data_IF_540819642943
#
_entry.id   IF_540819642943
#
_cell.length_a   1.000
_cell.length_b   1.000
_cell.length_c   1.000
_cell.angle_alpha   90.00
_cell.angle_beta   90.00
_cell.angle_gamma   90.00
#
_symmetry.space_group_name_H-M   'P 1'
#
loop_
_entity.id
_entity.type
_entity.pdbx_description
1 polymer ?
#
# COMPACT_ATOMS: atom_id res chain seq x y z
N UNK A 1 -14.26 4.14 -16.02
CA UNK A 1 -14.16 5.35 -15.11
C UNK A 1 -12.47 4.61 -14.27
N UNK A 2 -11.08 5.39 -14.33
CA UNK A 2 -10.30 4.64 -13.78
C UNK A 2 -10.59 4.20 -11.87
N UNK A 3 -9.62 3.63 -11.71
CA UNK A 3 -9.43 3.10 -10.04
C UNK A 3 -7.95 2.89 -9.67
N UNK A 4 -8.00 3.39 -8.26
CA UNK A 4 -6.36 3.10 -8.06
C UNK A 4 -6.86 1.86 -7.03
N UNK A 5 -5.74 0.47 -6.52
CA UNK A 5 -6.38 -0.47 -5.80
C UNK A 5 -4.69 -1.02 -5.36
N UNK A 6 -4.72 -1.68 -4.46
CA UNK A 6 -3.60 -2.07 -3.71
C UNK A 6 -3.90 -3.61 -3.68
N UNK A 7 -2.16 -4.77 -3.23
CA UNK A 7 -2.86 -5.97 -2.55
C UNK A 7 -1.57 -6.25 -2.14
N UNK A 8 -1.56 -6.41 -0.70
CA UNK A 8 -0.50 -6.66 0.40
C UNK A 8 -0.24 -8.67 0.44
N UNK A 9 0.99 -8.98 0.09
CA UNK A 9 1.14 -10.26 0.21
C UNK A 9 2.81 -10.13 0.90
N UNK A 10 2.44 -11.01 2.12
CA UNK A 10 3.47 -11.81 3.18
C UNK A 10 3.65 -13.33 2.80
N UNK A 11 5.02 -12.74 1.59
CA UNK A 11 5.78 -14.12 1.31
C UNK A 11 6.73 -15.09 2.33
N UNK A 12 6.76 -14.69 3.76
CA UNK A 12 7.23 -15.47 4.88
C UNK A 12 5.95 -16.69 4.70
N UNK A 13 5.23 -16.32 4.55
CA UNK A 13 3.92 -16.98 4.82
C UNK A 13 3.39 -17.81 3.84
N UNK A 14 3.38 -16.75 2.78
CA UNK A 14 3.32 -17.48 1.26
C UNK A 14 1.62 -17.19 0.97
N UNK A 15 0.96 -15.81 1.82
CA UNK A 15 -0.40 -15.87 1.84
C UNK A 15 -0.71 -14.44 1.63
N UNK A 16 -2.04 -13.79 1.78
CA UNK A 16 -2.45 -12.67 1.51
C UNK A 16 -2.29 -11.88 2.97
N UNK A 17 -1.41 -10.63 3.28
CA UNK A 17 -1.40 -9.71 4.34
C UNK A 17 -3.10 -9.27 5.26
N UNK A 18 -3.63 -9.80 5.72
CA UNK A 18 -4.54 -9.17 6.23
C UNK A 18 -4.42 -8.34 7.76
N UNK A 19 -4.92 -7.34 7.70
CA UNK A 19 -5.06 -6.25 8.92
C UNK A 19 -3.76 -5.36 8.90
N UNK A 20 -3.50 -5.60 7.29
CA UNK A 20 -2.07 -4.48 6.85
C UNK A 20 -2.90 -3.00 6.92
N UNK A 21 -2.71 -1.81 7.57
CA UNK A 21 -3.00 -0.75 7.72
C UNK A 21 -2.34 0.20 6.69
N UNK A 22 -3.07 0.69 5.67
CA UNK A 22 -2.25 1.51 4.73
C UNK A 22 -2.83 3.01 4.46
N UNK A 23 -1.98 3.96 4.36
CA UNK A 23 -2.74 5.29 4.45
C UNK A 23 -2.34 5.41 2.91
N UNK A 24 -3.31 6.21 1.81
CA UNK A 24 -3.10 6.85 1.15
C UNK A 24 -2.47 8.38 0.99
N UNK A 25 -1.69 9.35 0.27
CA UNK A 25 -1.20 10.33 0.10
C UNK A 25 -1.49 10.94 -0.72
N UNK A 26 -1.58 12.24 -1.52
CA UNK A 26 -1.14 12.85 -2.62
C UNK A 26 -0.27 13.47 -2.33
N UNK A 27 1.06 13.91 -3.21
CA UNK A 27 2.21 14.50 -3.10
C UNK A 27 1.89 15.96 -3.93
N UNK A 28 2.04 17.22 -3.18
CA UNK A 28 2.07 18.80 -3.93
C UNK A 28 3.22 19.32 -3.59
N UNK A 29 4.46 19.41 -4.15
CA UNK A 29 5.94 20.16 -3.80
C UNK A 29 6.28 19.89 -2.60
N UNK A 30 6.41 18.17 -2.94
CA UNK A 30 7.00 17.63 -1.37
C UNK A 30 6.25 18.11 -0.16
N UNK A 31 4.62 18.51 -0.37
CA UNK A 31 4.36 17.89 1.21
C UNK A 31 2.72 16.85 0.63
N UNK A 32 3.21 16.34 1.46
CA UNK A 32 2.03 14.86 2.17
C UNK A 32 0.56 15.59 2.44
N UNK A 33 -0.21 15.42 1.50
CA UNK A 33 -1.87 15.82 1.85
C UNK A 33 -2.95 13.87 2.12
N UNK A 34 -2.86 13.22 3.39
CA UNK A 34 -3.28 12.71 3.69
C UNK A 34 -4.47 12.42 3.12
N UNK A 35 -5.31 11.36 2.31
CA UNK A 35 -6.31 11.21 1.49
C UNK A 35 -7.33 10.17 2.02
N UNK A 36 -6.52 8.94 2.72
CA UNK A 36 -7.70 7.65 3.44
C UNK A 36 -6.07 6.83 4.04
N UNK A 37 -6.65 6.37 5.31
CA UNK A 37 -6.32 5.33 6.09
C UNK A 37 -7.65 4.18 5.85
N UNK A 38 -7.15 3.01 5.74
CA UNK A 38 -7.58 1.88 5.18
C UNK A 38 -6.76 0.30 5.67
N UNK A 39 -7.43 -0.82 6.19
CA UNK A 39 -6.93 -1.94 5.99
C UNK A 39 -6.97 -3.07 5.09
N UNK A 40 -6.02 -3.64 4.96
CA UNK A 40 -6.20 -5.20 4.16
C UNK A 40 -7.02 -6.00 4.73
N UNK A 41 -8.25 -6.48 3.68
CA UNK A 41 -9.00 -6.96 4.29
C UNK A 41 -8.20 -9.01 4.17
N UNK A 42 -8.96 -9.78 4.40
CA UNK A 42 -8.58 -11.76 4.83
C UNK A 42 -7.76 -12.12 3.42
N UNK A 43 -8.66 -11.37 2.03
CA UNK A 43 -7.21 -11.55 0.80
C UNK A 43 -6.50 -10.11 0.49
N UNK A 44 -5.75 -9.83 1.67
CA UNK A 44 -4.66 -8.73 1.79
C UNK A 44 -5.10 -7.36 0.28
N UNK A 45 -6.51 -7.04 0.22
CA UNK A 45 -7.12 -6.56 -0.23
C UNK A 45 -7.60 -5.09 0.49
N UNK A 46 -7.94 -4.39 -0.25
CA UNK A 46 -9.06 -3.01 0.72
C UNK A 46 -10.09 -3.67 0.02
N UNK A 47 -11.25 -3.35 0.83
CA UNK A 47 -12.60 -3.62 0.03
C UNK A 47 -13.15 -3.13 -0.68
N UNK A 48 -12.74 -1.31 -0.68
CA UNK A 48 -13.14 -0.77 -1.51
C UNK A 48 -11.82 -0.08 -2.35
N UNK A 49 -11.66 0.52 -3.90
CA UNK A 49 -10.87 1.03 -4.51
C UNK A 49 -10.30 2.32 -3.32
N UNK A 50 -8.80 2.33 -3.20
CA UNK A 50 -8.24 3.63 -2.51
C UNK A 50 -8.39 4.89 -3.51
N UNK A 51 -9.06 4.46 -4.56
CA UNK A 51 -9.62 6.05 -5.15
C UNK A 51 -10.37 5.61 -6.69
N UNK A 52 -11.81 6.15 -7.08
CA UNK A 52 -12.11 5.72 -7.73
C UNK A 52 -12.77 7.36 -8.65
N UNK A 53 -13.22 7.07 -10.07
CA UNK A 53 -14.25 7.87 -10.56
C UNK A 53 -13.84 9.49 -10.32
N UNK A 54 -14.46 10.51 -9.85
CA UNK A 54 -14.24 11.48 -10.30
C UNK A 54 -12.63 11.75 -8.61
N UNK A 55 -12.50 11.08 -7.90
CA UNK A 55 -11.48 11.12 -6.81
C UNK A 55 -10.11 10.62 -8.01
N UNK A 56 -9.98 9.98 -8.55
CA UNK A 56 -9.08 9.84 -9.98
C UNK A 56 -8.67 11.26 -10.26
N UNK A 57 -6.95 11.77 -10.32
CA UNK A 57 -6.69 12.76 -10.74
C UNK A 57 -5.23 12.48 -11.25
N UNK A 58 -4.60 13.10 -12.43
CA UNK A 58 -3.07 13.08 -12.72
C UNK A 58 -2.21 13.54 -11.76
N UNK A 59 -1.28 13.27 -10.79
CA UNK A 59 -0.25 13.54 -9.80
C UNK A 59 0.52 12.30 -9.57
N UNK A 60 1.01 12.57 -8.30
CA UNK A 60 2.11 11.86 -7.73
C UNK A 60 1.35 11.88 -5.96
N UNK A 61 1.04 10.54 -5.95
CA UNK A 61 0.77 10.02 -4.94
C UNK A 61 1.54 8.66 -4.45
N UNK A 62 1.65 8.51 -2.70
CA UNK A 62 2.24 7.79 -1.65
C UNK A 62 1.27 6.44 -1.07
N UNK A 63 1.27 5.45 -1.29
CA UNK A 63 0.79 4.80 -0.43
C UNK A 63 2.24 4.34 1.15
N UNK A 64 1.54 4.22 2.37
CA UNK A 64 2.36 3.99 3.10
C UNK A 64 1.76 2.61 3.76
N UNK A 65 2.54 1.83 4.18
CA UNK A 65 1.74 0.12 4.59
C UNK A 65 2.66 0.39 5.95
N UNK A 66 1.97 -0.15 6.74
CA UNK A 66 2.63 -0.34 8.28
C UNK A 66 2.84 -1.95 8.16
N UNK A 67 3.90 -2.13 7.29
CA UNK A 67 4.35 -3.52 7.45
C UNK A 67 4.59 -4.24 8.71
N UNK A 68 5.82 -3.23 9.52
CA UNK A 68 6.17 -3.73 10.80
C UNK A 68 5.17 -4.14 12.00
N UNK A 69 4.29 -3.35 12.31
CA UNK A 69 2.96 -3.86 13.15
C UNK A 69 2.33 -5.02 12.43
N UNK A 70 2.42 -4.99 11.10
CA UNK A 70 1.46 -6.71 10.92
C UNK A 70 2.26 -7.62 10.94
N UNK A 71 3.69 -7.55 10.89
CA UNK A 71 4.73 -8.91 11.61
C UNK A 71 4.67 -8.85 13.32
N UNK A 72 4.67 -7.59 13.65
CA UNK A 72 4.58 -7.91 15.28
C UNK A 72 3.62 -8.39 15.40
N UNK A 73 2.32 -7.98 15.52
CA UNK A 73 0.80 -8.47 15.44
C UNK A 73 0.51 -10.30 15.26
N UNK A 74 1.50 -10.57 13.94
CA UNK A 74 1.92 -11.97 13.96
C UNK A 74 2.86 -12.84 14.26
N UNK A 75 3.18 -12.04 15.24
CA UNK A 75 4.19 -12.57 16.60
C UNK A 75 5.60 -12.91 16.07
N UNK A 76 6.03 -12.26 14.94
CA UNK A 76 7.78 -12.20 14.44
C UNK A 76 8.40 -11.52 15.35
N UNK A 77 9.23 -11.67 15.96
CA UNK A 77 9.80 -11.29 16.57
C UNK A 77 11.51 -10.22 15.74
N UNK A 78 11.47 -9.04 15.64
CA UNK A 78 12.50 -8.47 14.61
C UNK A 78 13.48 -7.63 15.68
N UNK A 79 14.53 -7.49 15.38
CA UNK A 79 15.70 -6.56 16.01
C UNK A 79 14.77 -5.00 15.97
N UNK A 80 15.24 -4.46 16.51
CA UNK A 80 14.64 -2.66 16.76
C UNK A 80 16.12 -2.24 16.59
N UNK A 81 15.86 -0.94 15.29
CA UNK A 81 14.86 -0.73 14.87
C UNK A 81 14.37 -1.85 13.47
N UNK A 82 13.18 -1.81 13.72
CA UNK A 82 12.68 -3.08 12.36
C UNK A 82 13.42 -2.48 11.39
N UNK A 83 14.06 -3.46 10.49
CA UNK A 83 14.08 -2.87 8.87
C UNK A 83 13.41 -2.78 8.07
N UNK A 84 12.31 -3.68 8.15
CA UNK A 84 11.11 -3.50 7.14
C UNK A 84 10.00 -2.70 7.97
N UNK A 85 9.85 -1.56 8.46
CA UNK A 85 8.93 -0.87 9.33
C UNK A 85 7.34 -0.36 8.36
N UNK A 86 7.49 0.85 8.04
CA UNK A 86 6.95 1.78 7.19
C UNK A 86 7.45 1.92 6.09
N UNK A 87 6.62 1.15 4.87
CA UNK A 87 6.95 0.95 3.61
C UNK A 87 5.97 2.01 2.48
N UNK A 88 6.90 3.05 2.04
CA UNK A 88 6.38 4.11 1.70
C UNK A 88 6.71 4.13 -0.21
N UNK A 89 5.57 3.82 -0.68
CA UNK A 89 5.88 3.56 -2.12
C UNK A 89 5.07 4.99 -2.84
N UNK A 90 6.07 5.69 -3.31
CA UNK A 90 5.87 7.16 -4.21
C UNK A 90 5.38 6.81 -5.86
N UNK A 91 4.34 6.73 -6.45
CA UNK A 91 4.34 6.50 -7.74
C UNK A 91 3.44 7.97 -8.54
N UNK A 92 2.96 7.68 -9.87
CA UNK A 92 2.57 8.53 -10.35
C UNK A 92 1.30 8.03 -11.19
N UNK A 93 0.29 8.61 -10.80
CA UNK A 93 -0.91 8.23 -12.02
C UNK A 93 -0.90 9.41 -12.97
N UNK A 94 -0.67 9.02 -14.33
CA UNK A 94 -0.95 9.93 -15.72
C UNK A 94 -2.46 9.69 -16.52
N UNK A 95 -3.09 9.24 -16.31
CA UNK A 95 -4.63 8.65 -16.70
C UNK A 95 -5.44 8.47 -15.93
N UNK A 96 -6.05 9.21 -15.19
CA UNK A 96 -7.03 9.40 -14.55
C UNK A 96 -8.22 9.00 -14.70
N UNK A 97 -8.43 8.02 -16.00
CA UNK A 97 -9.09 6.72 -16.59
C UNK A 97 -8.87 5.28 -16.12
N UNK A 98 -7.54 5.14 -16.23
CA UNK A 98 -6.75 4.15 -16.22
C UNK A 98 -7.10 3.22 -15.46
N UNK A 99 -7.28 2.10 -14.99
CA UNK A 99 -6.89 1.10 -13.36
C UNK A 99 -5.31 0.97 -13.07
N UNK A 100 -5.06 1.72 -11.67
CA UNK A 100 -3.72 1.15 -10.96
C UNK A 100 -3.85 0.25 -10.26
N UNK A 101 -2.98 -0.59 -10.36
CA UNK A 101 -2.95 -1.78 -9.13
C UNK A 101 -1.39 -1.64 -8.54
N UNK A 102 -1.32 -0.75 -7.11
CA UNK A 102 0.09 -0.88 -6.93
C UNK A 102 0.26 -2.12 -5.60
N UNK A 103 0.68 -3.44 -5.48
CA UNK A 103 0.69 -4.40 -4.58
C UNK A 103 2.23 -4.02 -4.13
N UNK A 104 1.98 -4.52 -2.90
CA UNK A 104 3.05 -4.98 -1.87
C UNK A 104 3.52 -6.23 -1.85
N UNK A 105 4.97 -6.76 -1.94
CA UNK A 105 5.19 -8.03 -1.66
C UNK A 105 5.83 -7.58 -0.96
N UNK A 106 5.94 -8.48 0.17
CA UNK A 106 6.91 -8.25 1.82
C UNK A 106 6.96 -9.17 2.51
N UNK A 107 8.10 -8.75 3.28
CA UNK A 107 9.10 -9.87 4.40
C UNK A 107 9.21 -8.69 5.27
N UNK A 108 9.54 -9.17 6.80
CA UNK A 108 10.41 -8.64 7.47
C UNK A 108 12.01 -7.58 7.11
N UNK A 109 12.21 -8.51 5.71
CA UNK A 109 13.63 -8.02 5.54
C UNK A 109 13.94 -7.48 3.87
N UNK A 110 12.54 -7.26 3.40
CA UNK A 110 12.97 -7.01 1.80
C UNK A 110 11.25 -6.77 1.07
N UNK A 111 10.97 -6.29 0.32
CA UNK A 111 9.83 -5.91 -0.08
C UNK A 111 10.48 -5.46 -1.85
N UNK A 112 9.12 -5.25 -2.46
CA UNK A 112 9.04 -5.06 -3.97
C UNK A 112 7.36 -4.66 -4.40
N UNK A 113 7.69 -4.43 -5.57
CA UNK A 113 6.39 -3.60 -6.13
C UNK A 113 6.12 -3.31 -7.64
N UNK A 114 5.19 -3.24 -8.20
CA UNK A 114 5.14 -2.93 -9.47
C UNK A 114 3.82 -2.44 -10.02
N UNK A 115 3.63 -1.63 -10.84
CA UNK A 115 2.14 -1.30 -11.84
C UNK A 115 1.79 -2.50 -12.20
N UNK A 116 0.61 -3.21 -11.71
CA UNK A 116 -0.10 -3.77 -12.13
C UNK A 116 -0.97 -3.48 -13.15
N UNK A 117 -1.93 -4.16 -13.65
CA UNK A 117 -3.35 -4.38 -15.18
C UNK A 117 -4.61 -4.04 -13.30
#
# INVERSE_FOLDING_TARGET
MGKLSTHVLDTTQGRPASGVRVDLYSIENDQRTLIKTTHTNSDGRCDEPLLQGEAMHTGVFELVFHAGDYFAASGVTLPEPRFVDQVGIRFGIADANANYHVPLVVTPWSWSTYRGS
#
